data_IF_739291139405
#
_entry.id   IF_739291139405
#
_cell.length_a   1.000
_cell.length_b   1.000
_cell.length_c   1.000
_cell.angle_alpha   90.00
_cell.angle_beta   90.00
_cell.angle_gamma   90.00
#
_symmetry.space_group_name_H-M   'P 1'
#
loop_
_entity.id
_entity.type
_entity.pdbx_description
1 polymer ?
#
# COMPACT_ATOMS: atom_id res chain seq x y z
N UNK A 1 -22.95 33.20 18.48
CA UNK A 1 -21.31 32.29 19.10
C UNK A 1 -21.16 31.29 17.69
N UNK A 2 -20.21 31.77 16.80
CA UNK A 2 -19.97 30.62 15.91
C UNK A 2 -18.96 29.73 16.19
N UNK A 3 -19.70 28.30 16.69
CA UNK A 3 -18.49 27.24 17.18
C UNK A 3 -18.51 26.51 15.75
N UNK A 4 -16.84 27.15 15.34
CA UNK A 4 -15.96 26.57 14.62
C UNK A 4 -15.52 25.25 14.51
N UNK A 5 -16.33 24.37 13.58
CA UNK A 5 -16.56 22.94 13.40
C UNK A 5 -14.71 22.99 13.02
N UNK A 6 -14.36 22.27 14.25
CA UNK A 6 -12.95 22.09 13.69
C UNK A 6 -12.98 20.88 12.65
N UNK A 7 -12.90 20.70 11.16
CA UNK A 7 -12.75 20.45 10.23
C UNK A 7 -11.59 20.03 10.44
N UNK A 8 -11.04 18.85 11.24
CA UNK A 8 -9.80 17.82 10.49
C UNK A 8 -9.63 18.24 9.41
N UNK A 9 -8.77 18.88 8.84
CA UNK A 9 -8.54 18.72 7.48
C UNK A 9 -7.24 17.84 7.12
N UNK A 10 -8.00 16.42 7.14
CA UNK A 10 -6.72 15.45 6.82
C UNK A 10 -5.79 15.75 5.92
N UNK A 11 -4.58 15.22 5.97
CA UNK A 11 -3.18 16.04 5.44
C UNK A 11 -3.51 15.86 4.16
N UNK A 12 -2.90 16.35 3.22
CA UNK A 12 -3.24 15.92 1.52
C UNK A 12 -2.44 14.92 1.65
N UNK A 13 -1.21 14.34 1.95
CA UNK A 13 -0.71 13.56 2.19
C UNK A 13 -0.99 12.39 2.27
N UNK A 14 -2.10 12.05 3.71
CA UNK A 14 -2.90 10.84 4.19
C UNK A 14 -3.99 10.71 2.99
N UNK A 15 -4.68 11.39 2.73
CA UNK A 15 -5.96 11.25 2.02
C UNK A 15 -4.90 11.10 0.28
N UNK A 16 -3.97 11.24 -0.10
CA UNK A 16 -3.38 10.81 -1.61
C UNK A 16 -2.78 8.88 -0.94
N UNK A 17 -1.94 8.86 0.58
CA UNK A 17 -2.34 7.60 0.39
C UNK A 17 -3.42 6.45 0.51
N UNK A 18 -4.25 6.93 1.58
CA UNK A 18 -5.52 6.11 1.42
C UNK A 18 -6.13 6.39 0.12
N UNK A 19 -6.31 7.22 -1.05
CA UNK A 19 -6.69 7.12 -2.79
C UNK A 19 -5.57 6.07 -3.18
N UNK A 20 -4.31 6.08 -2.97
CA UNK A 20 -3.50 5.46 -3.98
C UNK A 20 -3.96 3.45 -3.20
N UNK A 21 -3.78 3.36 -1.82
CA UNK A 21 -3.83 2.05 -1.21
C UNK A 21 -5.65 1.87 -1.80
N UNK A 22 -6.98 2.81 -1.86
CA UNK A 22 -8.27 1.90 -2.50
C UNK A 22 -7.93 1.92 -3.87
N UNK A 23 -6.99 2.21 -4.90
CA UNK A 23 -7.04 2.29 -6.31
C UNK A 23 -6.35 1.17 -6.76
N UNK A 24 -5.56 0.70 -5.52
CA UNK A 24 -4.82 -0.51 -5.50
C UNK A 24 -4.76 -1.86 -6.24
N UNK A 25 -6.07 -2.70 -5.78
CA UNK A 25 -6.70 -3.68 -6.07
C UNK A 25 -6.92 -3.12 -7.73
N UNK A 26 -7.70 -2.14 -8.33
CA UNK A 26 -7.77 -2.09 -9.36
C UNK A 26 -6.22 -1.91 -10.69
N UNK A 27 -5.47 -1.01 -10.10
CA UNK A 27 -4.24 -0.41 -10.58
C UNK A 27 -3.25 -1.86 -10.99
N UNK A 28 -3.33 -2.96 -9.62
CA UNK A 28 -2.70 -4.37 -9.88
C UNK A 28 -2.95 -5.13 -11.22
N UNK A 29 -4.47 -4.99 -11.08
CA UNK A 29 -5.02 -5.71 -12.26
C UNK A 29 -5.00 -5.22 -13.79
N UNK A 30 -4.95 -3.40 -13.57
CA UNK A 30 -4.61 -3.13 -14.94
C UNK A 30 -3.09 -3.31 -15.22
N UNK A 31 -2.01 -3.33 -14.31
CA UNK A 31 -0.69 -3.37 -14.61
C UNK A 31 -0.77 -4.87 -14.97
N UNK A 32 -1.16 -6.03 -13.90
CA UNK A 32 -0.77 -7.59 -14.65
C UNK A 32 -1.33 -7.62 -16.00
N UNK A 33 -2.38 -7.18 -16.52
CA UNK A 33 -3.35 -7.51 -17.88
C UNK A 33 -2.56 -6.90 -18.90
N UNK A 34 -2.00 -5.28 -18.71
CA UNK A 34 -1.00 -4.61 -19.55
C UNK A 34 0.55 -5.29 -19.77
N UNK A 35 1.08 -5.80 -18.57
CA UNK A 35 2.60 -5.95 -18.69
C UNK A 35 2.81 -7.92 -18.61
N UNK A 36 3.85 -8.02 -18.89
CA UNK A 36 4.49 -9.36 -19.04
C UNK A 36 4.56 -9.89 -17.62
N UNK A 37 4.47 -9.10 -16.22
CA UNK A 37 5.18 -9.43 -14.92
C UNK A 37 4.53 -10.34 -14.52
N UNK A 38 4.58 -10.60 -12.92
CA UNK A 38 4.24 -11.52 -12.40
C UNK A 38 3.14 -10.84 -11.62
N UNK A 39 2.13 -11.21 -10.97
CA UNK A 39 0.69 -10.41 -10.31
C UNK A 39 1.32 -9.91 -9.16
N UNK A 40 2.53 -10.56 -8.12
CA UNK A 40 3.19 -10.20 -7.20
C UNK A 40 3.75 -8.62 -7.57
N UNK A 41 4.95 -9.46 -8.70
CA UNK A 41 5.70 -8.23 -9.02
C UNK A 41 5.08 -6.87 -9.28
N UNK A 42 3.85 -7.16 -10.21
CA UNK A 42 2.80 -6.15 -10.41
C UNK A 42 2.16 -4.73 -8.53
N UNK A 43 1.61 -6.13 -7.60
CA UNK A 43 1.62 -5.66 -6.40
C UNK A 43 2.81 -4.56 -5.69
N UNK A 44 3.88 -5.39 -6.08
CA UNK A 44 5.68 -4.75 -5.59
C UNK A 44 5.83 -3.34 -6.14
N UNK A 45 4.87 -2.99 -7.19
CA UNK A 45 4.94 -2.01 -7.90
C UNK A 45 4.33 -0.92 -7.12
N UNK A 46 3.34 -1.13 -6.64
CA UNK A 46 2.14 -0.19 -6.08
C UNK A 46 2.53 -0.11 -4.69
N UNK A 47 3.52 -1.07 -3.72
CA UNK A 47 4.05 -0.92 -2.43
C UNK A 47 5.16 -0.08 -2.57
N UNK A 48 5.95 0.35 -3.60
CA UNK A 48 7.02 1.07 -3.88
C UNK A 48 6.85 2.12 -4.00
N UNK A 49 5.41 2.53 -4.59
CA UNK A 49 4.40 3.66 -4.63
C UNK A 49 4.47 4.33 -3.00
N UNK A 50 3.85 3.23 -2.47
CA UNK A 50 2.84 3.52 -1.34
C UNK A 50 4.50 3.94 0.43
N UNK A 51 5.24 3.19 -0.33
CA UNK A 51 6.88 3.56 0.78
C UNK A 51 7.37 5.20 0.12
N UNK A 52 7.17 5.71 -0.84
CA UNK A 52 7.28 6.99 -1.28
C UNK A 52 6.39 7.66 -0.53
N UNK A 53 5.45 7.42 -0.73
CA UNK A 53 4.35 8.53 0.55
C UNK A 53 4.21 8.49 1.70
N UNK A 54 4.32 7.27 2.40
CA UNK A 54 4.62 7.07 3.49
C UNK A 54 6.20 7.78 3.70
N UNK A 55 7.60 8.14 3.08
CA UNK A 55 8.18 8.70 3.82
C UNK A 55 7.86 10.23 3.94
N UNK A 56 7.11 10.68 2.66
CA UNK A 56 6.58 12.15 2.74
C UNK A 56 5.49 12.00 4.14
N UNK A 57 4.90 11.24 4.73
CA UNK A 57 4.06 11.28 5.65
C UNK A 57 5.21 11.34 6.98
N UNK A 58 6.24 10.61 7.11
CA UNK A 58 7.36 11.07 8.08
C UNK A 58 7.75 12.92 8.80
N UNK A 59 7.30 13.59 7.38
CA UNK A 59 7.67 15.27 7.62
C UNK A 59 6.44 15.20 7.60
N UNK A 60 5.34 15.23 7.76
CA UNK A 60 3.96 15.79 8.01
C UNK A 60 3.85 15.99 9.44
N UNK A 61 3.25 17.18 9.58
CA UNK A 61 3.08 17.87 11.03
C UNK A 61 2.02 16.95 11.70
N UNK A 62 0.23 16.17 10.60
CA UNK A 62 0.12 15.40 11.45
C UNK A 62 0.07 13.71 11.75
N UNK A 63 1.26 13.28 11.65
CA UNK A 63 1.56 12.39 11.99
C UNK A 63 2.74 12.21 12.97
N UNK A 64 1.97 11.35 13.87
CA UNK A 64 3.19 11.45 15.12
C UNK A 64 3.83 10.47 15.24
N UNK A 65 5.02 10.37 15.77
CA UNK A 65 6.07 9.20 15.58
C UNK A 65 5.62 7.97 16.05
N UNK A 66 4.65 7.65 16.95
CA UNK A 66 3.72 5.94 17.34
C UNK A 66 3.28 5.84 16.28
N UNK A 67 2.26 6.29 15.39
CA UNK A 67 1.59 6.55 13.95
C UNK A 67 2.29 5.80 13.06
N UNK A 68 3.37 6.72 12.82
CA UNK A 68 4.80 6.06 11.74
C UNK A 68 5.27 4.90 12.39
N UNK A 69 5.51 4.47 13.49
CA UNK A 69 6.15 3.27 13.89
C UNK A 69 5.26 2.06 13.36
N UNK A 70 4.14 1.97 13.87
CA UNK A 70 3.16 0.95 13.62
C UNK A 70 2.82 0.79 12.04
N UNK A 71 2.42 2.24 11.58
CA UNK A 71 2.73 2.16 9.64
C UNK A 71 3.34 1.65 8.89
N UNK A 72 5.34 1.53 10.04
CA UNK A 72 6.29 1.26 9.40
C UNK A 72 6.22 -0.25 9.70
N UNK A 73 5.65 -0.63 10.55
CA UNK A 73 5.88 -2.41 10.74
C UNK A 73 5.03 -2.90 10.08
N UNK A 74 3.99 -2.56 9.68
CA UNK A 74 2.70 -3.27 8.91
C UNK A 74 3.33 -3.67 7.45
N UNK A 75 4.27 -2.17 7.28
CA UNK A 75 4.33 -2.02 5.48
C UNK A 75 5.65 -3.14 5.37
N UNK A 76 6.66 -3.15 6.76
CA UNK A 76 8.04 -4.12 6.59
C UNK A 76 7.19 -5.41 6.15
N UNK A 77 6.05 -5.85 7.11
CA UNK A 77 5.64 -7.17 7.20
C UNK A 77 5.06 -7.12 5.89
N UNK A 78 4.08 -6.40 5.36
CA UNK A 78 4.03 -6.49 4.04
C UNK A 78 4.74 -6.96 2.77
N UNK A 79 6.14 -5.81 3.11
CA UNK A 79 7.05 -6.28 1.97
C UNK A 79 8.13 -7.64 2.13
N UNK A 80 8.09 -8.21 3.56
CA UNK A 80 8.78 -9.22 3.68
C UNK A 80 7.60 -10.63 3.00
N UNK A 81 6.34 -10.27 2.91
CA UNK A 81 5.45 -11.37 2.85
C UNK A 81 5.60 -11.54 1.35
N UNK A 82 5.44 -9.62 0.63
CA UNK A 82 5.56 -9.87 -0.95
C UNK A 82 6.66 -10.19 -1.39
N UNK A 83 7.85 -10.07 -0.81
CA UNK A 83 9.02 -11.10 -1.47
C UNK A 83 8.98 -12.03 -1.50
N UNK A 84 8.98 -12.90 -0.41
CA UNK A 84 8.32 -14.35 -0.39
C UNK A 84 7.41 -15.14 -1.55
N UNK A 85 6.41 -14.01 -1.53
CA UNK A 85 5.56 -14.57 -2.97
C UNK A 85 6.39 -14.17 -4.33
N UNK A 86 6.75 -13.09 -4.52
CA UNK A 86 8.03 -12.77 -5.19
C UNK A 86 8.69 -14.20 -5.81
N UNK A 87 9.37 -14.58 -5.00
CA UNK A 87 10.14 -15.80 -5.24
C UNK A 87 9.58 -16.90 -5.19
N UNK A 88 8.70 -17.42 -4.73
CA UNK A 88 7.47 -18.49 -4.92
C UNK A 88 7.21 -18.61 -6.56
N UNK A 89 6.78 -16.90 -6.71
CA UNK A 89 6.07 -17.05 -8.25
C UNK A 89 7.05 -16.43 -9.01
N UNK A 90 8.41 -16.54 -9.06
CA UNK A 90 9.28 -15.99 -9.58
C UNK A 90 9.48 -17.16 -11.10
N UNK A 91 9.31 -17.99 -11.11
CA UNK A 91 9.42 -19.12 -11.96
C UNK A 91 8.01 -19.24 -12.64
N UNK A 92 7.24 -19.54 -11.65
CA UNK A 92 5.43 -19.87 -12.42
C UNK A 92 5.03 -18.55 -12.54
N UNK A 93 5.05 -17.76 -13.85
CA UNK A 93 4.21 -16.86 -14.26
C UNK A 93 2.73 -17.02 -13.87
N UNK A 94 2.13 -18.24 -12.88
CA UNK A 94 0.95 -18.34 -12.76
C UNK A 94 0.76 -17.36 -11.88
N UNK A 95 -0.91 -16.53 -12.35
CA UNK A 95 -1.38 -15.85 -10.99
C UNK A 95 -1.37 -16.59 -9.39
N UNK A 96 -1.13 -16.37 -8.26
CA UNK A 96 -1.26 -16.65 -7.07
C UNK A 96 -2.85 -16.71 -6.71
N UNK A 97 -3.27 -17.86 -5.64
CA UNK A 97 -4.46 -18.32 -5.72
C UNK A 97 -5.44 -16.73 -4.92
N UNK A 98 -6.30 -16.87 -4.84
CA UNK A 98 -7.33 -15.74 -4.64
C UNK A 98 -6.93 -15.76 -3.37
N UNK A 99 -7.07 -16.43 -2.26
CA UNK A 99 -6.76 -16.10 -0.68
C UNK A 99 -5.60 -15.45 -0.56
N UNK A 100 -4.23 -16.23 -0.91
CA UNK A 100 -2.71 -15.09 -1.31
C UNK A 100 -3.35 -13.81 -1.96
N UNK A 101 -4.03 -13.47 -2.80
CA UNK A 101 -4.30 -12.30 -3.36
C UNK A 101 -5.01 -11.20 -2.28
N UNK A 102 -5.93 -11.92 -1.79
CA UNK A 102 -7.11 -11.29 -0.49
C UNK A 102 -6.05 -10.94 0.22
N UNK A 103 -5.34 -11.68 0.98
CA UNK A 103 -4.42 -11.43 2.29
C UNK A 103 -3.43 -10.31 1.61
N UNK A 104 -2.91 -10.28 0.18
CA UNK A 104 -2.14 -9.27 0.32
C UNK A 104 -2.56 -8.10 -0.28
N UNK A 105 -3.97 -7.66 -0.46
CA UNK A 105 -4.70 -6.58 -0.55
C UNK A 105 -5.62 -6.26 0.27
N UNK A 106 -5.57 -7.01 1.77
CA UNK A 106 -5.89 -6.75 3.02
C UNK A 106 -4.38 -5.80 3.88
N UNK A 107 -3.39 -6.83 3.51
CA UNK A 107 -1.98 -6.41 4.03
C UNK A 107 -1.67 -4.98 3.39
N UNK A 108 -2.39 -4.24 2.43
CA UNK A 108 -2.30 -3.28 1.85
C UNK A 108 -3.03 -1.91 2.19
N UNK A 109 -3.80 -2.36 3.10
CA UNK A 109 -4.88 -1.33 3.74
C UNK A 109 -4.03 -1.64 5.11
N UNK A 110 -2.72 -0.91 5.19
CA UNK A 110 -1.60 -0.20 6.19
C UNK A 110 -2.22 0.61 7.16
N UNK A 111 -3.10 1.69 6.58
CA UNK A 111 -3.37 3.05 7.23
C UNK A 111 -5.02 2.65 8.16
#
# INVERSE_FOLDING_TARGET
MEGFSNVEVESPVIQKLRKTIAESPAQIEVQYAKSGNTWPDCVHTRVAILNGQMFLLKKSPDYTPQKYAVLQSNFEKLSERLEKLREEYKKNKKRPPQEVQDELLEMLHIL
#
